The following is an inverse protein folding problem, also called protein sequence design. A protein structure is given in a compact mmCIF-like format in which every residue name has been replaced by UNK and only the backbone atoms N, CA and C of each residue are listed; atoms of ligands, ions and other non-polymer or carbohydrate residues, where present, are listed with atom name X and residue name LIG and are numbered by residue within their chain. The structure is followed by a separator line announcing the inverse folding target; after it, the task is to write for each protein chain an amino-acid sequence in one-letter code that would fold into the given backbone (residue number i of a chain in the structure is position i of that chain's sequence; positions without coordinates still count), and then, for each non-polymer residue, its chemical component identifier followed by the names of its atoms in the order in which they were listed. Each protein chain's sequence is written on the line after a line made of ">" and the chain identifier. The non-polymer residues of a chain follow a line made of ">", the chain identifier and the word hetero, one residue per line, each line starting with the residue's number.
data_IF_777033484629
#
_entry.id   IF_777033484629
#
_cell.length_a   1.000
_cell.length_b   1.000
_cell.length_c   1.000
_cell.angle_alpha   90.00
_cell.angle_beta   90.00
_cell.angle_gamma   90.00
#
_symmetry.space_group_name_H-M   'P 1'
#
loop_
_entity.id
_entity.type
_entity.pdbx_description
1 polymer ?
#
# COMPACT_ATOMS: atom_id res chain seq x y z
N UNK A 1 -76.81 -14.01 17.18
CA UNK A 1 -75.75 -15.17 16.71
C UNK A 1 -75.28 -15.98 15.40
N UNK A 2 -73.83 -16.01 16.05
CA UNK A 2 -73.15 -17.21 15.03
C UNK A 2 -72.57 -16.29 13.43
N UNK A 3 -71.24 -15.58 14.02
CA UNK A 3 -70.04 -16.17 13.39
C UNK A 3 -69.55 -16.52 11.87
N UNK A 4 -68.26 -15.75 11.51
CA UNK A 4 -67.72 -15.74 10.53
C UNK A 4 -67.48 -15.92 9.11
N UNK A 5 -66.68 -15.22 8.53
CA UNK A 5 -65.97 -15.07 7.16
C UNK A 5 -64.71 -14.49 7.07
N UNK A 6 -63.94 -14.50 7.50
CA UNK A 6 -62.79 -13.77 7.31
C UNK A 6 -61.59 -13.79 5.88
N UNK A 7 -61.57 -13.34 5.12
CA UNK A 7 -61.12 -13.50 4.08
C UNK A 7 -59.36 -12.48 4.24
N UNK A 8 -58.95 -13.58 5.05
CA UNK A 8 -57.63 -13.21 4.73
C UNK A 8 -57.01 -12.47 3.24
N UNK A 9 -56.45 -12.14 2.47
CA UNK A 9 -55.59 -11.43 1.30
C UNK A 9 -53.92 -11.94 2.15
N UNK A 10 -53.29 -12.87 1.65
CA UNK A 10 -51.82 -13.40 1.88
C UNK A 10 -51.32 -12.51 0.32
N UNK A 11 -51.11 -11.03 0.76
CA UNK A 11 -50.39 -10.29 -0.13
C UNK A 11 -48.87 -10.75 0.34
N UNK A 12 -48.13 -11.30 -0.22
CA UNK A 12 -47.11 -11.94 -0.96
C UNK A 12 -46.11 -10.75 -0.86
N UNK A 13 -45.30 -9.98 0.15
CA UNK A 13 -44.45 -9.07 -0.18
C UNK A 13 -43.04 -9.93 -0.43
N UNK A 14 -43.14 -10.23 -1.63
CA UNK A 14 -41.62 -10.19 -2.09
C UNK A 14 -40.75 -9.42 -2.18
N UNK A 15 -40.35 -9.82 -1.41
CA UNK A 15 -38.73 -8.82 -1.09
C UNK A 15 -38.00 -8.84 -2.15
N UNK A 16 -37.77 -7.56 -2.83
CA UNK A 16 -37.18 -6.57 -4.00
C UNK A 16 -35.52 -7.16 -3.21
N UNK A 17 -35.39 -8.08 -3.60
CA UNK A 17 -33.73 -8.28 -3.94
C UNK A 17 -33.47 -7.68 -5.25
N UNK A 18 -33.83 -6.68 -5.01
CA UNK A 18 -33.35 -5.75 -6.37
C UNK A 18 -31.26 -6.06 -6.54
N UNK A 19 -30.97 -6.68 -7.11
CA UNK A 19 -29.78 -7.04 -7.84
C UNK A 19 -28.86 -5.77 -7.58
N UNK A 20 -28.06 -5.73 -6.13
CA UNK A 20 -27.43 -4.30 -6.11
C UNK A 20 -25.91 -4.77 -6.97
N UNK A 21 -25.84 -3.82 -7.72
CA UNK A 21 -24.24 -3.59 -8.14
C UNK A 21 -23.83 -3.13 -7.20
N UNK A 22 -22.72 -4.69 -6.61
CA UNK A 22 -21.97 -4.41 -5.75
C UNK A 22 -20.66 -2.97 -6.08
N UNK A 23 -21.47 -2.11 -6.00
CA UNK A 23 -20.64 -0.86 -6.10
C UNK A 23 -18.76 -1.00 -5.76
N UNK A 24 -18.28 -0.74 -6.27
CA UNK A 24 -16.79 -0.93 -6.01
C UNK A 24 -16.79 -0.19 -4.49
N UNK A 25 -16.21 -0.98 -3.45
CA UNK A 25 -15.46 -0.29 -2.40
C UNK A 25 -14.00 -0.13 -2.17
N UNK A 26 -13.52 0.82 -2.77
CA UNK A 26 -11.84 1.06 -2.92
C UNK A 26 -11.53 0.86 -1.09
N UNK A 27 -12.28 1.73 -0.63
CA UNK A 27 -11.88 1.85 0.58
C UNK A 27 -11.52 0.75 1.60
N UNK A 28 -12.41 0.13 1.64
CA UNK A 28 -12.76 -0.91 1.68
C UNK A 28 -11.56 -2.03 1.40
N UNK A 29 -11.28 -2.30 -0.25
CA UNK A 29 -11.00 -3.47 -0.78
C UNK A 29 -9.42 -3.33 -0.55
N UNK A 30 -8.95 -2.37 0.02
CA UNK A 30 -7.31 -1.86 0.13
C UNK A 30 -7.34 -2.03 1.66
N UNK A 31 -7.73 -2.68 2.77
CA UNK A 31 -7.46 -2.74 3.90
C UNK A 31 -6.79 -4.15 3.94
N UNK A 32 -6.02 -4.55 4.74
CA UNK A 32 -5.24 -5.50 5.12
C UNK A 32 -5.88 -6.37 6.10
N UNK A 33 -5.80 -7.66 6.43
CA UNK A 33 -6.27 -8.33 7.62
C UNK A 33 -5.81 -8.01 8.91
N UNK A 34 -6.53 -8.38 9.76
CA UNK A 34 -6.31 -8.20 11.34
C UNK A 34 -4.92 -8.50 12.17
N UNK A 35 -4.39 -9.57 11.00
CA UNK A 35 -2.97 -9.91 11.65
C UNK A 35 -1.70 -9.53 11.00
N UNK A 36 -2.29 -8.56 10.17
CA UNK A 36 -1.28 -7.78 9.32
C UNK A 36 -1.24 -6.48 10.12
N UNK A 37 -1.96 -5.94 10.74
CA UNK A 37 -2.07 -4.82 12.03
C UNK A 37 -0.90 -4.83 13.31
N UNK A 38 -0.31 -3.67 13.17
CA UNK A 38 0.21 -3.27 14.57
C UNK A 38 -0.94 -2.40 15.65
N UNK A 39 0.02 -1.88 16.84
CA UNK A 39 -1.12 -1.23 18.03
C UNK A 39 -2.06 -0.33 17.37
N UNK A 40 -1.73 0.53 16.38
CA UNK A 40 -2.89 1.34 16.20
C UNK A 40 -2.71 1.42 14.85
N UNK A 41 -4.35 1.71 14.42
CA UNK A 41 -4.45 1.83 12.69
C UNK A 41 -5.58 3.22 12.52
N UNK A 42 -5.04 4.07 11.75
CA UNK A 42 -5.20 5.81 11.56
C UNK A 42 -6.01 5.66 10.22
N UNK A 43 -7.21 6.30 9.82
CA UNK A 43 -7.38 6.61 9.00
C UNK A 43 -7.64 7.91 8.73
N UNK A 44 -6.82 9.00 7.87
CA UNK A 44 -6.69 9.27 6.76
C UNK A 44 -7.34 9.78 5.97
N UNK A 45 -7.73 11.04 5.22
CA UNK A 45 -8.58 11.25 3.95
C UNK A 45 -7.87 10.43 2.67
N UNK A 46 -6.99 10.58 2.75
CA UNK A 46 -6.00 9.88 1.63
C UNK A 46 -5.70 8.76 1.70
N UNK A 47 -5.60 7.48 2.94
CA UNK A 47 -4.93 6.03 3.29
C UNK A 47 -4.79 5.82 4.35
N UNK A 48 -5.07 5.50 4.72
CA UNK A 48 -4.80 4.04 6.23
C UNK A 48 -3.42 3.72 6.24
N UNK A 49 -3.49 3.79 7.60
CA UNK A 49 -2.19 3.70 8.18
C UNK A 49 -2.25 2.34 9.18
N UNK A 50 -1.53 1.17 9.56
CA UNK A 50 -1.43 1.03 10.58
C UNK A 50 0.47 0.79 11.15
N UNK A 51 0.40 1.36 12.16
CA UNK A 51 1.66 1.91 12.85
C UNK A 51 2.05 1.30 13.91
N UNK A 52 3.61 1.03 14.56
CA UNK A 52 4.30 0.17 15.61
C UNK A 52 4.86 1.59 16.30
N UNK A 53 3.99 2.27 17.41
CA UNK A 53 4.50 3.05 18.33
C UNK A 53 5.84 2.97 18.92
N UNK A 54 6.55 1.46 19.22
CA UNK A 54 7.76 1.03 19.42
C UNK A 54 8.96 1.36 18.42
N UNK A 55 8.49 0.68 17.33
CA UNK A 55 9.71 1.13 15.98
C UNK A 55 8.99 2.70 15.42
N UNK A 56 8.12 3.19 15.44
CA UNK A 56 8.28 4.87 15.20
C UNK A 56 8.25 4.69 13.65
N UNK A 57 7.49 3.76 12.88
CA UNK A 57 7.47 3.88 11.80
C UNK A 57 5.92 2.80 11.51
N UNK A 58 5.29 3.10 9.98
CA UNK A 58 4.49 2.33 9.75
C UNK A 58 4.51 0.92 9.41
N UNK A 59 3.91 -0.37 9.51
CA UNK A 59 3.84 -1.55 9.62
C UNK A 59 3.06 -1.80 7.83
N UNK A 60 2.18 -1.10 7.53
CA UNK A 60 2.02 -0.60 6.62
C UNK A 60 0.86 0.46 5.96
N UNK A 61 0.90 0.89 5.07
CA UNK A 61 -0.02 1.89 3.98
C UNK A 61 -0.84 1.69 3.71
N UNK A 62 -2.24 1.39 3.12
CA UNK A 62 -3.40 0.79 2.37
C UNK A 62 -3.67 2.69 1.62
N UNK A 63 -3.79 2.42 0.34
CA UNK A 63 -4.39 3.68 -0.40
C UNK A 63 -4.81 2.93 -1.72
N UNK A 64 -5.99 3.93 -2.22
CA UNK A 64 -6.12 3.67 -3.82
C UNK A 64 -6.34 4.74 -4.72
N UNK A 65 -5.80 4.63 -6.03
CA UNK A 65 -6.00 5.47 -7.30
C UNK A 65 -7.20 5.34 -7.93
N UNK A 66 -8.01 6.17 -8.63
CA UNK A 66 -9.07 6.13 -8.97
C UNK A 66 -8.61 7.40 -10.22
N UNK A 67 -9.04 7.48 -11.72
CA UNK A 67 -8.55 9.00 -12.79
C UNK A 67 -9.16 9.95 -12.14
N UNK A 68 -10.05 10.14 -11.09
CA UNK A 68 -10.16 11.63 -10.20
C UNK A 68 -9.63 11.98 -9.90
N UNK A 69 -8.58 11.16 -8.91
CA UNK A 69 -7.11 11.24 -7.62
C UNK A 69 -6.54 11.56 -8.42
N UNK A 70 -6.26 11.25 -9.53
CA UNK A 70 -4.50 11.45 -10.79
C UNK A 70 -4.34 13.27 -10.82
N UNK A 71 -5.35 14.15 -11.07
CA UNK A 71 -5.41 15.43 -10.75
C UNK A 71 -4.38 16.26 -9.87
N UNK A 72 -3.59 16.91 -10.27
CA UNK A 72 -2.49 17.93 -9.73
C UNK A 72 -3.41 19.26 -9.23
N UNK A 73 -3.96 19.07 -7.59
CA UNK A 73 -4.86 20.19 -7.44
C UNK A 73 -4.55 20.70 -6.24
N UNK A 74 -3.30 20.15 -5.73
CA UNK A 74 -2.35 20.68 -4.44
C UNK A 74 -0.80 20.55 -4.87
N UNK A 75 0.15 21.68 -4.73
CA UNK A 75 1.42 21.76 -4.98
C UNK A 75 2.58 21.17 -3.37
N UNK A 76 3.33 20.14 -3.71
CA UNK A 76 4.26 19.41 -2.94
C UNK A 76 4.33 20.57 -1.53
N UNK A 77 4.08 20.25 -0.27
CA UNK A 77 3.84 21.22 0.60
C UNK A 77 4.95 21.07 1.73
N UNK A 78 5.74 19.54 1.50
CA UNK A 78 6.85 19.56 2.66
C UNK A 78 7.41 19.63 3.90
N UNK A 79 5.85 19.74 4.41
CA UNK A 79 5.15 20.33 5.70
C UNK A 79 5.59 18.80 6.92
N UNK A 80 6.85 17.92 6.80
CA UNK A 80 6.86 17.01 7.25
C UNK A 80 6.80 17.29 9.10
N UNK A 81 5.81 16.35 9.72
CA UNK A 81 5.16 16.58 10.81
C UNK A 81 4.73 15.40 11.84
N UNK A 82 5.14 15.19 13.57
CA UNK A 82 4.38 14.72 14.20
C UNK A 82 2.99 14.39 13.18
N UNK A 83 2.16 13.43 13.23
CA UNK A 83 1.16 13.22 13.45
C UNK A 83 -0.05 13.67 14.79
N UNK A 84 -1.20 14.13 14.22
CA UNK A 84 -1.94 15.05 15.56
C UNK A 84 -2.38 13.79 16.57
N UNK A 85 -2.83 12.74 15.94
CA UNK A 85 -3.25 11.48 16.50
C UNK A 85 -2.23 10.70 16.77
N UNK A 86 -0.84 10.76 17.39
CA UNK A 86 0.01 9.74 18.01
C UNK A 86 0.94 10.92 18.95
N UNK A 87 0.57 10.56 20.53
CA UNK A 87 1.59 10.97 21.60
C UNK A 87 2.89 11.02 20.81
N UNK A 88 3.54 12.52 20.86
CA UNK A 88 5.12 12.55 20.40
C UNK A 88 5.84 12.01 20.96
N UNK A 89 5.76 11.32 22.24
CA UNK A 89 7.52 10.30 22.42
C UNK A 89 6.45 8.86 21.35
N UNK A 90 6.01 8.99 20.81
CA UNK A 90 5.94 7.91 19.88
C UNK A 90 6.17 8.17 18.44
N UNK A 91 5.94 9.66 18.12
CA UNK A 91 6.31 9.67 16.48
C UNK A 91 7.75 9.93 16.49
N UNK A 92 7.97 9.87 15.24
CA UNK A 92 9.01 10.44 14.71
C UNK A 92 9.02 11.88 15.04
N UNK A 93 10.65 12.68 14.46
CA UNK A 93 10.12 14.22 14.07
C UNK A 93 11.60 14.26 12.88
N UNK A 94 11.38 15.85 13.00
CA UNK A 94 12.62 16.19 11.88
C UNK A 94 13.95 15.78 12.52
N UNK A 95 14.07 15.99 13.71
CA UNK A 95 15.55 15.92 14.72
C UNK A 95 15.75 14.36 14.24
N UNK A 96 15.12 13.46 14.13
CA UNK A 96 15.71 11.99 14.31
C UNK A 96 16.16 11.75 13.07
N UNK A 97 15.65 12.27 12.13
CA UNK A 97 16.41 12.08 10.64
C UNK A 97 17.34 13.36 10.13
N UNK A 98 17.84 14.42 11.13
CA UNK A 98 18.82 14.89 10.50
C UNK A 98 20.03 14.67 11.08
N UNK A 99 20.80 14.72 9.87
CA UNK A 99 22.08 13.99 9.93
C UNK A 99 22.01 12.62 10.03
N UNK A 100 21.17 11.93 9.27
CA UNK A 100 21.20 10.25 9.57
C UNK A 100 21.59 9.55 9.12
N UNK A 101 21.96 9.93 7.65
CA UNK A 101 21.86 9.26 6.14
C UNK A 101 20.90 8.82 5.55
N UNK A 102 19.68 9.03 6.05
CA UNK A 102 18.47 8.77 5.80
C UNK A 102 17.27 9.74 5.04
N UNK A 103 16.85 8.96 4.01
CA UNK A 103 15.58 10.06 3.68
C UNK A 103 14.37 9.83 4.78
N UNK A 104 13.63 10.81 4.60
CA UNK A 104 12.24 10.81 5.03
C UNK A 104 11.29 9.98 4.13
N UNK A 105 11.20 8.92 3.65
CA UNK A 105 11.09 7.88 2.87
C UNK A 105 9.06 7.48 3.13
N UNK A 106 8.23 8.27 2.04
CA UNK A 106 6.87 8.05 1.93
C UNK A 106 6.92 6.74 1.58
N UNK A 107 5.58 6.44 2.32
CA UNK A 107 4.77 5.37 1.93
C UNK A 107 3.62 5.60 0.74
N UNK A 108 2.59 6.46 1.17
CA UNK A 108 1.51 7.04 0.19
C UNK A 108 2.18 8.23 -0.10
N UNK A 109 3.14 8.03 -1.36
CA UNK A 109 3.43 8.89 -1.65
C UNK A 109 3.13 10.18 -1.89
N UNK A 110 3.96 11.61 -1.56
CA UNK A 110 3.21 12.83 -2.32
C UNK A 110 2.49 12.99 -3.23
N UNK A 111 2.94 12.84 -4.61
CA UNK A 111 2.21 12.47 -5.33
C UNK A 111 1.02 12.02 -5.67
N UNK A 112 1.26 11.04 -5.15
CA UNK A 112 -0.49 10.11 -5.35
C UNK A 112 -1.19 10.56 -4.53
N UNK A 113 -1.07 11.72 -3.53
CA UNK A 113 -2.15 12.44 -2.58
C UNK A 113 -1.97 13.88 -3.01
N UNK A 114 -1.74 14.07 -4.46
CA UNK A 114 -2.06 15.84 -4.80
C UNK A 114 -3.32 16.14 -5.42
N UNK A 115 -4.35 15.20 -4.67
CA UNK A 115 -5.67 15.88 -5.62
C UNK A 115 -6.47 16.32 -4.70
N UNK A 116 -6.07 16.92 -3.58
CA UNK A 116 -6.35 17.95 -2.06
C UNK A 116 -5.52 18.19 -1.47
N UNK A 117 -5.44 19.55 -0.83
CA UNK A 117 -4.33 20.22 -0.32
C UNK A 117 -4.59 19.70 1.45
N UNK A 118 -5.41 19.18 1.44
CA UNK A 118 -5.36 18.28 3.28
C UNK A 118 -4.39 16.79 2.78
N UNK A 119 -5.67 16.41 2.21
CA UNK A 119 -4.55 15.12 1.57
C UNK A 119 -2.78 15.31 1.43
N UNK A 120 -2.89 15.99 0.75
CA UNK A 120 -1.47 16.45 0.51
C UNK A 120 -0.92 16.77 1.77
N UNK A 121 -0.92 17.25 2.62
CA UNK A 121 -0.33 17.78 3.95
C UNK A 121 0.05 16.58 4.99
N UNK A 122 -1.72 15.57 4.84
CA UNK A 122 -1.32 14.51 5.74
C UNK A 122 -0.55 13.73 5.11
N UNK A 123 -0.17 13.81 4.16
CA UNK A 123 0.70 12.56 3.10
C UNK A 123 2.55 12.82 4.10
N UNK A 124 2.74 14.06 4.87
CA UNK A 124 3.77 14.66 5.29
C UNK A 124 4.03 14.15 6.60
N UNK A 125 2.80 13.62 7.68
CA UNK A 125 3.13 12.66 8.83
C UNK A 125 4.11 11.71 8.44
N UNK A 126 4.62 11.90 9.66
CA UNK A 126 5.63 10.76 10.13
C UNK A 126 4.82 9.49 10.36
N UNK A 127 4.05 9.37 10.66
CA UNK A 127 3.07 7.94 10.43
C UNK A 127 3.36 6.97 9.53
N UNK A 128 3.19 8.57 8.19
CA UNK A 128 3.68 7.54 6.95
C UNK A 128 5.39 8.13 6.13
N UNK A 129 5.96 7.84 7.34
CA UNK A 129 7.33 7.65 7.12
C UNK A 129 8.07 6.99 7.53
N UNK A 130 9.36 6.32 6.67
CA UNK A 130 10.40 5.18 6.87
C UNK A 130 11.54 5.58 6.91
N UNK A 131 12.86 5.69 7.17
CA UNK A 131 14.09 5.59 7.00
C UNK A 131 14.70 4.88 5.75
N UNK A 132 14.90 5.75 4.57
CA UNK A 132 14.63 5.09 3.73
C UNK A 132 16.46 5.44 2.78
N UNK A 133 17.02 4.22 2.41
CA UNK A 133 18.58 5.04 2.17
C UNK A 133 18.23 5.71 0.49
N UNK A 134 18.82 6.91 0.29
CA UNK A 134 18.99 7.91 -0.71
C UNK A 134 19.10 6.70 -2.19
N UNK A 135 19.85 6.20 -2.12
CA UNK A 135 20.15 5.21 -3.53
C UNK A 135 18.34 4.70 -3.31
N UNK A 136 18.28 3.82 -2.62
CA UNK A 136 16.70 3.02 -2.94
C UNK A 136 15.89 4.45 -2.85
N UNK A 137 15.45 5.21 -2.36
CA UNK A 137 14.23 5.94 -2.22
C UNK A 137 14.58 6.72 -3.95
N UNK A 138 15.32 8.09 -3.93
CA UNK A 138 15.21 8.27 -4.96
C UNK A 138 15.98 7.69 -6.18
N UNK A 139 16.04 6.10 -6.53
CA UNK A 139 16.37 5.86 -7.74
C UNK A 139 15.14 4.81 -7.82
N UNK A 140 14.90 3.17 -7.18
CA UNK A 140 14.13 2.05 -7.77
C UNK A 140 12.72 2.18 -7.21
N UNK A 141 13.00 3.09 -5.84
CA UNK A 141 11.44 2.66 -5.49
C UNK A 141 10.72 4.16 -6.32
N UNK A 142 11.49 5.29 -6.31
CA UNK A 142 10.18 6.67 -7.06
C UNK A 142 10.17 6.34 -8.56
N UNK A 143 10.80 5.30 -9.09
CA UNK A 143 10.73 4.27 -10.49
C UNK A 143 9.75 3.63 -10.05
N UNK A 144 9.19 2.64 -9.34
CA UNK A 144 7.93 2.00 -8.50
C UNK A 144 7.24 2.94 -8.89
N UNK A 145 7.42 3.93 -8.11
CA UNK A 145 5.92 4.66 -7.95
C UNK A 145 5.73 5.49 -9.22
N UNK A 146 6.38 5.88 -9.92
CA UNK A 146 6.33 6.56 -11.39
C UNK A 146 5.08 5.73 -12.28
N UNK A 147 5.94 4.21 -12.10
CA UNK A 147 4.96 3.15 -13.07
C UNK A 147 3.68 2.84 -11.99
N UNK A 148 3.71 2.91 -11.35
CA UNK A 148 2.17 2.87 -10.25
C UNK A 148 1.52 4.05 -11.10
N UNK A 149 2.00 5.07 -11.12
CA UNK A 149 0.57 6.62 -11.48
C UNK A 149 0.16 5.97 -12.64
N UNK A 150 1.29 5.55 -13.68
CA UNK A 150 1.12 5.25 -15.39
C UNK A 150 -0.01 4.02 -14.80
N UNK A 151 -0.29 3.12 -14.55
CA UNK A 151 -0.96 2.16 -14.33
C UNK A 151 -2.26 2.34 -13.76
N UNK A 152 -2.34 3.46 -12.68
CA UNK A 152 -3.45 3.96 -12.20
C UNK A 152 -4.13 4.76 -13.39
N UNK A 153 -3.75 5.31 -14.45
CA UNK A 153 -4.15 6.19 -15.29
C UNK A 153 -4.65 5.71 -16.24
N UNK A 154 -4.76 4.03 -16.24
CA UNK A 154 -4.80 2.98 -17.12
C UNK A 154 -5.89 1.86 -16.87
N UNK A 155 -6.66 1.73 -15.61
CA UNK A 155 -7.22 1.18 -15.26
C UNK A 155 -8.46 1.89 -14.50
N UNK A 156 -9.65 1.20 -13.93
CA UNK A 156 -10.79 2.10 -13.43
C UNK A 156 -10.23 2.02 -11.64
N UNK A 157 -9.44 1.58 -11.19
CA UNK A 157 -8.73 1.48 -9.83
C UNK A 157 -7.49 0.73 -9.83
N UNK A 158 -6.81 1.20 -8.75
CA UNK A 158 -5.93 0.82 -8.28
C UNK A 158 -5.64 0.56 -6.92
N UNK A 159 -5.64 -0.53 -6.44
CA UNK A 159 -5.56 -0.90 -4.83
C UNK A 159 -4.08 -1.20 -4.58
N UNK A 160 -3.96 -0.66 -3.24
CA UNK A 160 -2.33 -0.30 -2.85
C UNK A 160 -1.88 -0.25 -1.42
N UNK A 161 -1.09 -1.60 -1.38
CA UNK A 161 -0.48 -1.85 0.13
C UNK A 161 0.69 -1.77 0.34
N UNK A 162 1.28 -0.94 0.93
CA UNK A 162 3.19 -0.64 0.98
C UNK A 162 3.49 -1.41 2.15
N UNK A 163 4.52 -1.35 2.86
CA UNK A 163 4.97 -1.11 3.89
C UNK A 163 6.53 -1.87 4.03
N UNK A 164 7.19 -1.49 4.93
CA UNK A 164 8.79 -2.59 5.48
C UNK A 164 8.09 -3.75 5.51
N UNK A 165 9.34 -4.81 5.02
CA UNK A 165 9.12 -6.45 5.60
C UNK A 165 9.84 -6.33 6.71
N UNK A 166 8.82 -6.81 7.82
CA UNK A 166 8.68 -6.92 8.91
C UNK A 166 10.01 -7.80 9.12
N UNK A 167 10.61 -7.29 10.87
CA UNK A 167 11.55 -8.59 11.28
C UNK A 167 12.82 -7.81 10.42
N UNK A 168 12.76 -7.46 9.27
CA UNK A 168 14.23 -6.96 8.52
C UNK A 168 14.68 -5.51 8.89
N UNK A 169 15.22 -5.36 9.89
CA UNK A 169 15.71 -3.93 10.53
C UNK A 169 17.40 -4.01 10.38
N UNK A 170 18.18 -2.67 10.09
CA UNK A 170 19.21 -2.59 9.51
C UNK A 170 19.73 -1.47 10.85
N UNK A 171 18.85 -0.96 11.86
CA UNK A 171 19.45 -0.61 13.57
C UNK A 171 18.13 0.88 13.42
N UNK A 172 18.39 1.81 14.05
CA UNK A 172 17.90 2.80 14.12
C UNK A 172 18.19 3.97 14.30
N UNK A 173 17.97 5.17 13.99
CA UNK A 173 17.83 6.41 13.62
C UNK A 173 17.54 7.82 14.57
N UNK A 174 18.68 9.04 15.27
CA UNK A 174 17.96 9.16 16.07
C UNK A 174 17.98 9.02 17.50
N UNK A 175 17.80 9.87 18.33
CA UNK A 175 17.73 9.92 19.80
C UNK A 175 16.39 9.54 20.00
N UNK A 176 15.08 9.59 19.07
CA UNK A 176 13.89 8.95 19.11
C UNK A 176 13.97 7.33 19.00
N UNK A 177 15.02 6.62 18.42
CA UNK A 177 15.01 5.45 18.01
C UNK A 177 13.94 4.95 16.92
N UNK A 178 13.81 5.67 15.90
CA UNK A 178 13.19 5.51 14.62
C UNK A 178 13.98 4.06 14.03
N UNK A 179 13.41 2.81 13.93
CA UNK A 179 13.75 1.52 13.29
C UNK A 179 13.92 1.80 12.14
N UNK A 180 15.06 1.49 11.04
CA UNK A 180 15.73 1.75 9.62
C UNK A 180 14.87 0.18 9.05
N UNK A 181 13.99 0.26 7.86
CA UNK A 181 13.53 -1.29 7.77
C UNK A 181 14.59 -1.80 6.42
N UNK A 182 15.06 -3.23 6.16
CA UNK A 182 16.00 -3.75 5.52
C UNK A 182 15.53 -3.91 4.24
N UNK A 183 14.08 -4.16 4.27
CA UNK A 183 13.22 -4.08 2.74
C UNK A 183 12.11 -3.48 2.86
N UNK A 184 11.41 -3.37 1.51
CA UNK A 184 10.20 -2.39 1.25
C UNK A 184 9.29 -3.74 0.24
N UNK A 185 7.89 -3.47 0.68
CA UNK A 185 7.38 -3.83 0.04
C UNK A 185 6.11 -3.12 -0.96
N UNK A 186 5.64 -3.39 -1.81
CA UNK A 186 4.21 -2.89 -2.89
C UNK A 186 3.71 -3.95 -2.99
N UNK A 187 2.56 -4.21 -3.00
CA UNK A 187 1.30 -4.85 -3.60
C UNK A 187 0.13 -4.08 -4.01
N UNK A 188 0.27 -4.77 -5.38
CA UNK A 188 -1.00 -3.56 -6.21
C UNK A 188 -2.41 -4.46 -6.53
N UNK A 189 -3.32 -4.09 -6.14
CA UNK A 189 -4.44 -4.86 -7.38
C UNK A 189 -4.92 -4.26 -8.00
N UNK A 190 -5.25 -3.98 -9.34
CA UNK A 190 -5.77 -3.42 -10.61
C UNK A 190 -7.44 -3.98 -10.46
N UNK A 191 -8.46 -3.50 -10.70
CA UNK A 191 -9.61 -3.67 -11.21
C UNK A 191 -9.79 -3.18 -12.38
N UNK A 192 -10.33 -3.68 -13.86
CA UNK A 192 -10.44 -3.28 -14.46
C UNK A 192 -11.46 -4.45 -15.39
N UNK A 193 -12.55 -3.86 -16.07
CA UNK A 193 -13.67 -4.32 -16.78
C UNK A 193 -14.35 -5.62 -15.84
N UNK A 194 -14.22 -5.27 -14.54
CA UNK A 194 -14.72 -6.63 -13.59
C UNK A 194 -13.57 -7.57 -13.53
N UNK A 195 -12.80 -7.75 -13.50
CA UNK A 195 -11.35 -8.24 -13.29
C UNK A 195 -10.47 -7.89 -12.66
N UNK A 196 -9.56 -8.51 -11.75
CA UNK A 196 -8.69 -8.21 -10.88
C UNK A 196 -7.30 -9.03 -11.31
N UNK A 197 -6.27 -8.52 -11.05
CA UNK A 197 -5.08 -8.56 -11.49
C UNK A 197 -4.15 -8.24 -10.40
N UNK A 198 -3.29 -8.74 -9.93
CA UNK A 198 -2.39 -8.38 -9.17
C UNK A 198 -0.85 -8.32 -9.21
N UNK A 199 -0.14 -7.64 -8.23
CA UNK A 199 1.40 -7.84 -8.56
C UNK A 199 1.80 -7.47 -7.52
N UNK A 200 2.83 -7.68 -7.14
CA UNK A 200 3.86 -7.45 -5.57
C UNK A 200 5.21 -7.29 -6.25
N UNK A 201 6.20 -6.10 -5.46
CA UNK A 201 7.55 -6.01 -5.41
C UNK A 201 7.85 -6.03 -3.96
N UNK A 202 9.14 -6.94 -4.02
CA UNK A 202 10.18 -6.49 -2.25
C UNK A 202 11.25 -6.05 -3.31
N UNK A 203 11.36 -5.02 -2.13
CA UNK A 203 12.90 -4.47 -2.67
C UNK A 203 13.68 -4.30 -1.39
N UNK A 204 15.11 -4.25 -1.30
CA UNK A 204 15.78 -4.34 -0.20
C UNK A 204 16.19 -2.51 -0.48
N UNK A 205 16.41 -2.29 0.97
CA UNK A 205 16.53 -0.50 1.49
C UNK A 205 18.06 -0.15 1.04
N UNK A 206 18.20 -0.10 -0.06
CA UNK A 206 19.55 0.05 -0.71
C UNK A 206 19.41 0.65 -2.57
N UNK A 207 20.87 1.12 -2.86
CA UNK A 207 20.60 1.11 -4.04
C UNK A 207 20.46 0.29 -4.84
N UNK A 208 19.58 0.07 -5.94
CA UNK A 208 19.51 -0.52 -7.46
C UNK A 208 20.00 -0.34 -8.48
N UNK A 209 20.53 -1.37 -9.14
CA UNK A 209 20.88 -1.00 -10.63
C UNK A 209 19.93 -1.65 -11.51
N UNK A 210 19.29 -2.63 -11.01
CA UNK A 210 18.45 -3.71 -10.76
C UNK A 210 17.20 -3.12 -11.36
N UNK A 211 16.63 -3.93 -12.52
CA UNK A 211 15.20 -3.46 -13.18
C UNK A 211 13.82 -3.75 -12.13
N UNK A 212 13.22 -2.66 -12.29
CA UNK A 212 12.38 -3.31 -11.05
C UNK A 212 11.19 -4.73 -11.23
N UNK A 213 11.66 -5.34 -12.43
CA UNK A 213 10.77 -6.62 -12.74
C UNK A 213 11.57 -7.88 -11.91
N UNK A 214 13.07 -7.42 -11.67
CA UNK A 214 13.89 -8.46 -10.64
C UNK A 214 13.29 -8.63 -9.80
N UNK A 215 12.41 -7.71 -8.99
CA UNK A 215 11.69 -7.81 -7.55
C UNK A 215 10.35 -8.47 -7.47
N UNK A 216 9.90 -8.50 -8.98
CA UNK A 216 8.44 -8.70 -9.05
C UNK A 216 8.41 -10.14 -8.56
N UNK A 217 6.48 -10.25 -7.50
CA UNK A 217 6.49 -11.82 -7.16
C UNK A 217 5.05 -11.18 -7.17
N UNK A 218 3.75 -12.79 -6.53
CA UNK A 218 2.93 -12.84 -7.02
C UNK A 218 2.43 -12.10 -5.79
N UNK A 219 1.32 -11.82 -5.10
CA UNK A 219 0.56 -11.29 -3.94
C UNK A 219 0.70 -12.51 -3.01
N UNK A 220 0.22 -13.87 -3.39
CA UNK A 220 0.17 -14.86 -2.28
C UNK A 220 1.46 -15.17 -2.02
N UNK A 221 2.57 -14.94 -2.68
CA UNK A 221 4.18 -14.83 -2.65
C UNK A 221 4.44 -13.89 -1.14
N UNK A 222 4.08 -13.05 -1.96
CA UNK A 222 4.38 -11.42 -0.41
C UNK A 222 3.29 -12.07 0.57
N UNK A 223 2.12 -12.39 0.84
CA UNK A 223 1.48 -12.67 2.09
C UNK A 223 1.62 -14.06 2.76
N UNK A 224 2.36 -14.77 1.89
CA UNK A 224 3.14 -15.79 3.01
C UNK A 224 4.52 -15.64 3.24
N UNK A 225 5.43 -14.10 2.79
CA UNK A 225 6.22 -13.78 3.20
C UNK A 225 6.06 -13.19 4.42
N UNK A 226 4.76 -12.25 4.67
CA UNK A 226 3.97 -11.22 5.60
C UNK A 226 3.44 -12.05 6.50
N UNK A 227 3.60 -13.18 6.57
CA UNK A 227 2.39 -14.02 7.31
C UNK A 227 0.81 -13.29 7.45
N UNK A 228 -0.04 -13.16 6.26
CA UNK A 228 -1.09 -11.89 6.43
C UNK A 228 -1.67 -12.00 5.24
N UNK A 229 -3.31 -11.47 5.37
CA UNK A 229 -4.13 -11.34 3.81
C UNK A 229 -3.65 -9.57 3.92
N UNK A 230 -3.36 -8.98 2.59
CA UNK A 230 -3.38 -7.77 2.28
C UNK A 230 -4.48 -7.28 1.46
N UNK A 231 -5.37 -8.39 0.81
CA UNK A 231 -6.71 -7.43 0.32
C UNK A 231 -7.61 -8.64 0.88
N UNK A 232 -7.68 -8.66 2.27
CA UNK A 232 -8.60 -9.37 3.18
C UNK A 232 -9.82 -8.86 2.37
N UNK A 233 -10.68 -8.00 2.48
CA UNK A 233 -11.74 -7.73 2.10
C UNK A 233 -12.41 -7.54 0.84
N UNK A 234 -11.26 -7.85 -0.02
CA UNK A 234 -11.66 -7.99 -1.74
C UNK A 234 -13.32 -9.68 -1.53
N UNK A 235 -13.86 -9.41 -2.40
CA UNK A 235 -14.48 -10.83 -2.91
C UNK A 235 -13.20 -12.06 -3.37
N UNK A 236 -13.70 -13.17 -2.58
CA UNK A 236 -12.54 -14.52 -2.65
C UNK A 236 -12.46 -14.82 -3.68
N UNK A 237 -13.40 -14.64 -5.06
CA UNK A 237 -13.12 -15.02 -6.48
C UNK A 237 -11.65 -13.78 -6.91
N UNK A 238 -11.99 -12.50 -6.39
CA UNK A 238 -11.13 -11.68 -7.17
C UNK A 238 -9.95 -11.64 -6.50
N UNK A 239 -9.61 -12.36 -4.82
CA UNK A 239 -8.86 -12.81 -3.87
C UNK A 239 -7.44 -13.50 -4.92
N UNK A 240 -8.63 -15.02 -5.38
CA UNK A 240 -7.85 -15.84 -5.98
C UNK A 240 -7.16 -15.67 -7.63
N UNK A 241 -7.92 -14.84 -8.60
CA UNK A 241 -7.34 -14.45 -9.51
C UNK A 241 -6.39 -13.66 -9.57
N UNK A 242 -6.27 -12.00 -8.43
CA UNK A 242 -5.30 -11.29 -8.68
C UNK A 242 -4.06 -11.70 -7.52
N UNK A 243 -4.15 -12.61 -6.85
CA UNK A 243 -3.26 -13.15 -6.28
C UNK A 243 -2.98 -14.10 -6.10
N UNK A 244 -3.08 -15.16 -7.11
CA UNK A 244 -2.13 -16.46 -7.34
C UNK A 244 -0.73 -16.34 -8.24
N UNK A 245 -0.99 -15.02 -9.65
CA UNK A 245 0.02 -15.05 -10.26
C UNK A 245 0.11 -13.62 -10.95
N UNK A 246 1.66 -13.45 -11.47
CA UNK A 246 1.77 -12.04 -12.31
C UNK A 246 1.29 -12.22 -13.19
N UNK A 247 0.47 -11.32 -14.06
CA UNK A 247 0.29 -10.97 -15.21
C UNK A 247 1.06 -10.04 -16.10
N UNK A 248 2.34 -10.35 -16.39
CA UNK A 248 3.49 -9.92 -17.16
C UNK A 248 2.84 -8.92 -18.27
N UNK A 249 2.08 -9.45 -19.22
CA UNK A 249 1.33 -8.80 -20.13
C UNK A 249 0.68 -7.42 -19.51
N UNK A 250 -0.33 -7.66 -18.91
CA UNK A 250 -1.50 -6.86 -18.44
C UNK A 250 -0.89 -5.63 -17.73
N UNK A 251 0.19 -5.88 -16.98
CA UNK A 251 1.45 -4.86 -15.95
C UNK A 251 2.56 -4.35 -17.15
N UNK A 252 2.02 -4.96 -17.98
CA UNK A 252 3.40 -4.09 -19.45
C UNK A 252 4.75 -4.82 -18.66
N UNK A 253 5.38 -5.22 -17.81
CA UNK A 253 6.28 -5.88 -17.45
C UNK A 253 7.04 -7.34 -18.60
N UNK A 254 8.10 -6.68 -18.49
CA UNK A 254 9.30 -7.45 -18.89
C UNK A 254 9.30 -8.93 -18.20
N UNK A 255 9.27 -9.97 -18.41
CA UNK A 255 9.93 -11.57 -17.61
C UNK A 255 11.05 -11.46 -17.35
N UNK A 256 11.98 -11.24 -18.77
CA UNK A 256 13.44 -12.29 -19.17
C UNK A 256 13.90 -10.54 -18.17
N UNK A 257 13.60 -9.68 -17.44
CA UNK A 257 14.33 -9.13 -16.83
C UNK A 257 14.21 -9.71 -14.96
N UNK A 258 13.54 -10.53 -15.22
CA UNK A 258 13.66 -11.29 -13.79
C UNK A 258 14.92 -11.71 -13.67
N UNK A 259 14.97 -12.84 -14.02
CA UNK A 259 16.33 -13.43 -14.30
C UNK A 259 17.73 -13.32 -14.31
N UNK A 260 17.56 -11.75 -15.15
CA UNK A 260 19.01 -10.97 -15.32
C UNK A 260 19.63 -10.48 -13.93
N UNK A 261 20.26 -11.24 -13.25
CA UNK A 261 21.29 -10.23 -12.44
C UNK A 261 22.36 -10.62 -13.01
N UNK A 262 23.55 -9.29 -13.11
CA UNK A 262 25.05 -9.23 -13.73
C UNK A 262 25.45 -10.65 -12.86
N UNK A 263 26.24 -11.41 -13.07
CA UNK A 263 26.61 -12.09 -12.59
C UNK A 263 27.73 -11.22 -11.88
N UNK A 264 27.51 -11.18 -10.54
CA UNK A 264 28.36 -10.01 -9.98
C UNK A 264 30.10 -10.87 -9.60
N UNK A 265 30.29 -10.77 -10.63
CA UNK A 265 31.93 -11.69 -10.58
C UNK A 265 32.85 -10.68 -10.24
N UNK A 266 32.87 -9.98 -8.53
CA UNK A 266 33.65 -9.70 -7.90
C UNK A 266 34.25 -10.56 -6.84
N UNK A 267 34.80 -11.73 -6.73
CA UNK A 267 35.95 -12.31 -5.75
C UNK A 267 36.30 -11.29 -4.59
N UNK A 268 35.55 -11.96 -3.71
CA UNK A 268 35.86 -11.17 -2.31
C UNK A 268 37.63 -11.71 -2.10
N UNK A 269 38.98 -11.01 -2.19
CA UNK A 269 39.83 -11.56 -1.41
C UNK A 269 39.53 -11.33 -0.44
N UNK A 270 40.34 -12.96 0.49
CA UNK A 270 40.50 -13.12 1.84
C UNK A 270 41.23 -12.09 2.62
#
# INVERSE_FOLDING_TARGET
>A
MKINGLLLSLLFWALGLSCGQLYSQPDVWCLPSRECAADITLKHKGYVVSYDPGLKIPVWVAYYLVPERMQKNARRSNDFRPDPFIPLQFSATNADYKSSGYDRGHLAPAADMAWDPEVMSESFYFTNMTPQEPGFNRGIWKKLEDQVRQWAASYDTLLIVTGPVPANFKGYIGQGKVAVPGAFYKALVAVYHHTARGVAFVIPNESSRLPMEYYVLSVDSLESLLSCNLFAAMPEQWQEIAESRVDWEFWRLNPLLKTTAPNSGTQIKR
#
